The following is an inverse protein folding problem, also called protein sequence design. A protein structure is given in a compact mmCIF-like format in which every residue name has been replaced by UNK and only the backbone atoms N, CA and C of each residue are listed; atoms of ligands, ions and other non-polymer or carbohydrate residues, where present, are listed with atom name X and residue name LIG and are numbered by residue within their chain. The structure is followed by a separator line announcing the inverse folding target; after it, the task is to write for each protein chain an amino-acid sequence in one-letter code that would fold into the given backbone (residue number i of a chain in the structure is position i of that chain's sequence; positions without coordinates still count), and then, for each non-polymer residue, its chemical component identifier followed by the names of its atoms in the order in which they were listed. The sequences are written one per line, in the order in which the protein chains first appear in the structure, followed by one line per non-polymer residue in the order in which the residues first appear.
data_IF_231716181513
#
_entry.id   IF_231716181513
#
_cell.length_a   1.000
_cell.length_b   1.000
_cell.length_c   1.000
_cell.angle_alpha   90.00
_cell.angle_beta   90.00
_cell.angle_gamma   90.00
#
_symmetry.space_group_name_H-M   'P 1'
#
loop_
_entity.id
_entity.type
_entity.pdbx_description
1 polymer ?
#
# COMPACT_ATOMS: atom_id res chain seq x y z
N UNK A 1 20.31 -4.83 -3.26
CA UNK A 1 20.35 -3.57 -2.86
C UNK A 1 19.93 -3.64 -1.35
N UNK A 2 18.76 -4.16 -0.70
CA UNK A 2 18.20 -4.66 0.50
C UNK A 2 19.17 -5.40 1.57
N UNK A 3 19.66 -6.93 0.72
CA UNK A 3 20.50 -7.51 1.02
C UNK A 3 21.41 -6.64 2.05
N UNK A 4 22.45 -5.36 1.05
CA UNK A 4 23.50 -4.51 1.77
C UNK A 4 23.16 -3.96 2.67
N UNK A 5 21.70 -3.22 2.92
CA UNK A 5 21.17 -2.79 3.96
C UNK A 5 21.37 -3.36 5.20
N UNK A 6 20.50 -4.64 4.85
CA UNK A 6 20.33 -5.85 5.97
C UNK A 6 21.91 -6.55 6.42
N UNK A 7 22.97 -6.22 5.87
CA UNK A 7 24.21 -6.71 5.91
C UNK A 7 24.52 -5.77 7.63
N UNK A 8 24.50 -4.44 7.92
CA UNK A 8 25.10 -3.85 8.50
C UNK A 8 23.93 -3.47 9.71
N UNK A 9 22.58 -4.01 9.27
CA UNK A 9 21.46 -4.06 10.51
C UNK A 9 21.09 -5.35 11.03
N UNK A 10 19.62 -5.33 11.06
CA UNK A 10 18.57 -6.45 11.15
C UNK A 10 17.21 -6.07 10.68
N UNK A 11 16.84 -6.84 10.10
CA UNK A 11 15.34 -6.69 9.02
C UNK A 11 14.23 -5.94 9.81
N UNK A 12 14.13 -6.60 11.02
CA UNK A 12 13.32 -5.89 11.80
C UNK A 12 13.54 -4.17 11.78
N UNK A 13 15.13 -3.57 12.29
CA UNK A 13 15.34 -2.44 12.51
C UNK A 13 14.89 -1.45 11.25
N UNK A 14 15.43 -2.01 10.28
CA UNK A 14 15.21 -1.20 9.01
C UNK A 14 14.04 -1.36 8.52
N UNK A 15 12.84 -2.11 8.71
CA UNK A 15 11.89 -2.06 8.61
C UNK A 15 10.97 -0.82 9.49
N UNK A 16 11.40 -0.70 10.71
CA UNK A 16 10.96 -0.05 11.79
C UNK A 16 11.07 1.51 11.51
N UNK A 17 12.46 1.95 11.04
CA UNK A 17 12.80 2.91 10.71
C UNK A 17 11.73 3.65 8.78
N UNK A 18 11.45 2.52 8.47
CA UNK A 18 10.87 2.88 7.44
C UNK A 18 9.37 2.80 6.97
N UNK A 19 9.05 2.35 8.33
CA UNK A 19 7.78 2.66 8.74
C UNK A 19 7.65 3.40 9.97
N UNK A 20 8.27 4.59 10.23
CA UNK A 20 8.53 5.74 11.16
C UNK A 20 7.80 5.03 12.47
N UNK A 21 7.91 3.91 13.03
CA UNK A 21 7.56 3.11 14.34
C UNK A 21 8.65 4.45 15.38
N UNK A 22 7.68 4.04 16.40
CA UNK A 22 8.82 5.65 17.45
C UNK A 22 9.36 4.28 18.47
N UNK A 23 9.40 3.09 18.36
CA UNK A 23 10.19 2.39 19.18
C UNK A 23 11.38 2.13 18.75
N UNK A 24 12.37 3.09 18.51
CA UNK A 24 13.60 3.08 18.00
C UNK A 24 14.31 4.08 18.92
N UNK A 25 15.87 3.82 18.58
CA UNK A 25 16.69 5.16 19.54
C UNK A 25 16.87 5.80 18.47
N UNK A 26 16.91 7.47 18.70
CA UNK A 26 17.39 8.52 17.82
C UNK A 26 19.08 8.09 16.59
N UNK A 27 19.86 7.76 17.53
CA UNK A 27 20.65 6.93 17.27
C UNK A 27 20.52 5.43 15.93
N UNK A 28 19.95 4.80 16.37
CA UNK A 28 19.95 3.93 15.46
C UNK A 28 18.97 4.18 14.34
N UNK A 29 18.28 4.87 14.30
CA UNK A 29 17.74 5.81 13.18
C UNK A 29 18.22 6.57 12.71
N UNK A 30 18.69 7.46 12.80
CA UNK A 30 19.88 8.36 12.08
C UNK A 30 20.79 7.33 11.24
N UNK A 31 21.75 6.38 11.79
CA UNK A 31 22.54 5.08 11.07
C UNK A 31 21.96 4.43 9.90
N UNK A 32 20.30 4.30 10.49
CA UNK A 32 20.03 3.55 9.19
C UNK A 32 19.37 4.57 8.09
N UNK A 33 19.43 5.48 8.06
CA UNK A 33 18.86 6.85 7.66
C UNK A 33 19.84 6.99 6.31
N UNK A 34 21.72 7.21 6.82
CA UNK A 34 22.77 6.89 6.35
C UNK A 34 22.84 6.10 5.60
N UNK A 35 22.98 4.80 6.32
CA UNK A 35 22.84 3.44 5.24
C UNK A 35 21.95 3.73 3.62
N UNK A 36 20.63 3.77 4.09
CA UNK A 36 19.80 4.05 3.00
C UNK A 36 19.94 5.07 2.16
N UNK A 37 20.83 6.16 2.78
CA UNK A 37 21.21 7.26 1.63
C UNK A 37 22.27 6.96 0.84
N UNK A 38 23.58 6.18 1.28
CA UNK A 38 24.62 6.16 0.48
C UNK A 38 24.66 5.13 0.01
N UNK A 39 23.93 4.32 0.35
CA UNK A 39 23.64 2.46 -0.58
C UNK A 39 22.52 3.15 -1.69
N UNK A 40 21.68 4.45 -1.94
CA UNK A 40 20.75 4.85 -2.47
C UNK A 40 19.71 4.00 -2.94
N UNK A 41 19.13 3.55 -1.55
CA UNK A 41 18.60 2.25 -1.45
C UNK A 41 16.95 2.76 -1.44
N UNK A 42 15.83 2.16 -2.88
CA UNK A 42 14.69 3.12 -2.75
C UNK A 42 14.21 1.80 -1.83
N UNK A 43 12.69 2.00 -1.38
CA UNK A 43 11.97 0.62 -1.09
C UNK A 43 11.02 0.16 -2.08
N UNK A 44 10.95 -1.10 -2.41
CA UNK A 44 10.65 -1.56 -3.57
C UNK A 44 9.44 -1.66 -3.25
N UNK A 45 8.12 -1.40 -3.55
CA UNK A 45 6.74 -1.56 -2.82
C UNK A 45 6.53 -3.08 -3.51
N UNK A 46 6.98 -3.48 -4.68
CA UNK A 46 6.45 -5.13 -5.14
C UNK A 46 6.82 -5.98 -4.05
N UNK A 47 8.42 -5.72 -3.78
CA UNK A 47 9.33 -6.50 -2.77
C UNK A 47 8.74 -6.09 -1.37
N UNK A 48 8.14 -5.56 -0.92
CA UNK A 48 7.11 -5.64 0.45
C UNK A 48 5.87 -5.75 0.59
N UNK A 49 5.50 -5.94 -0.87
CA UNK A 49 3.52 -6.97 -1.09
C UNK A 49 3.87 -8.50 -1.47
N UNK A 50 5.25 -8.70 -1.17
CA UNK A 50 5.96 -10.04 -1.98
C UNK A 50 5.76 -10.44 -0.16
N UNK A 51 6.83 -9.80 0.59
CA UNK A 51 7.58 -10.07 1.84
C UNK A 51 6.56 -10.22 3.22
N UNK A 52 5.96 -8.53 3.52
CA UNK A 52 4.13 -8.73 4.19
C UNK A 52 2.82 -9.36 3.04
N UNK A 53 2.49 -10.64 3.73
CA UNK A 53 1.34 -11.39 3.14
C UNK A 53 0.21 -10.39 2.70
N UNK A 54 -0.04 -9.44 1.93
CA UNK A 54 -0.65 -8.61 2.15
C UNK A 54 -0.11 -7.44 1.00
N UNK A 55 -1.19 -7.01 0.11
CA UNK A 55 -1.42 -5.49 0.05
C UNK A 55 -1.38 -5.13 0.76
N UNK A 56 -0.54 -3.48 0.78
CA UNK A 56 -1.76 -1.98 1.54
C UNK A 56 -2.12 -1.44 0.46
N UNK A 57 -3.16 -1.88 0.24
CA UNK A 57 -4.16 -1.44 -0.67
C UNK A 57 -5.44 -1.64 -0.42
N UNK A 58 -6.56 -0.88 -0.66
CA UNK A 58 -7.90 -0.55 -0.16
C UNK A 58 -8.67 -0.37 -1.23
N UNK A 59 -9.68 -1.34 -1.58
CA UNK A 59 -9.95 -1.88 -2.45
C UNK A 59 -11.60 -1.44 -2.68
N UNK A 60 -11.81 -0.28 -3.29
CA UNK A 60 -13.22 0.21 -3.62
C UNK A 60 -14.00 -0.41 -4.47
N UNK A 61 -15.39 -1.04 -4.56
CA UNK A 61 -16.19 -1.84 -5.01
C UNK A 61 -17.21 -0.34 -5.47
N UNK A 62 -17.39 -0.28 -6.86
CA UNK A 62 -18.67 0.46 -7.40
C UNK A 62 -19.89 -0.89 -7.68
N UNK A 63 -20.83 -1.31 -7.22
CA UNK A 63 -22.31 -1.96 -7.23
C UNK A 63 -22.98 -1.24 -8.07
N UNK A 64 -22.77 -0.21 -9.08
CA UNK A 64 -23.43 0.52 -10.18
C UNK A 64 -22.28 0.08 -11.36
N UNK A 65 -22.90 0.43 -12.30
CA UNK A 65 -22.27 -0.22 -13.74
C UNK A 65 -21.78 1.21 -13.96
N UNK A 66 -19.94 0.74 -14.49
CA UNK A 66 -19.25 2.19 -15.07
C UNK A 66 -19.82 2.99 -15.78
N UNK A 67 -21.16 3.13 -16.62
CA UNK A 67 -21.58 4.15 -17.27
C UNK A 67 -22.14 5.24 -15.86
N UNK A 68 -22.71 4.44 -14.80
CA UNK A 68 -23.16 5.43 -13.68
C UNK A 68 -22.57 5.94 -13.00
N UNK A 69 -21.00 5.30 -12.91
CA UNK A 69 -19.96 5.34 -11.83
C UNK A 69 -18.69 6.89 -12.73
N UNK A 70 -18.94 6.74 -13.59
CA UNK A 70 -17.50 7.38 -14.17
C UNK A 70 -18.34 9.04 -14.70
N UNK A 71 -19.98 9.01 -14.42
CA UNK A 71 -19.98 10.52 -14.51
C UNK A 71 -20.92 11.20 -13.42
N UNK A 72 -20.89 10.14 -12.54
CA UNK A 72 -21.53 11.11 -11.36
C UNK A 72 -20.35 11.63 -9.94
N UNK A 73 -20.38 13.49 -9.87
CA UNK A 73 -20.12 13.95 -9.36
C UNK A 73 -19.97 13.39 -7.71
N UNK A 74 -20.89 12.49 -7.18
CA UNK A 74 -20.79 12.58 -5.75
C UNK A 74 -20.00 11.56 -5.98
N UNK A 75 -19.87 10.30 -6.66
CA UNK A 75 -19.08 9.19 -6.77
C UNK A 75 -17.16 9.64 -6.34
N UNK A 76 -16.86 10.40 -7.43
CA UNK A 76 -15.66 11.16 -7.72
C UNK A 76 -15.62 12.01 -6.40
N UNK A 77 -15.99 12.48 -5.39
CA UNK A 77 -15.87 13.47 -4.37
C UNK A 77 -15.74 12.29 -3.16
N UNK A 78 -16.24 11.47 -3.17
CA UNK A 78 -16.32 9.96 -2.39
C UNK A 78 -14.78 9.23 -2.56
N UNK A 79 -14.58 9.12 -4.00
CA UNK A 79 -13.53 8.42 -4.13
C UNK A 79 -12.21 9.50 -3.90
N UNK A 80 -12.38 10.48 -3.97
CA UNK A 80 -11.12 11.51 -3.89
C UNK A 80 -11.16 11.62 -2.30
N UNK A 81 -12.25 11.52 -1.49
CA UNK A 81 -11.57 11.77 0.04
C UNK A 81 -10.87 10.29 0.57
N UNK A 82 -12.00 9.15 -0.37
CA UNK A 82 -10.88 7.70 0.21
C UNK A 82 -9.23 8.06 -0.55
N UNK A 83 -8.99 8.04 -1.73
CA UNK A 83 -7.87 8.75 -2.09
C UNK A 83 -7.09 9.54 -1.28
N UNK A 84 -7.24 10.61 -0.84
CA UNK A 84 -6.53 11.01 -0.51
C UNK A 84 -6.15 10.42 1.81
N UNK A 85 -7.39 10.33 1.99
CA UNK A 85 -7.23 9.61 3.01
C UNK A 85 -6.14 8.18 3.41
N UNK A 86 -6.34 7.52 1.99
CA UNK A 86 -5.65 6.51 1.74
C UNK A 86 -4.30 6.80 1.85
N UNK A 87 -3.96 7.62 1.00
CA UNK A 87 -2.27 8.32 0.97
C UNK A 87 -1.84 9.03 1.91
N UNK A 88 -2.44 9.20 2.94
CA UNK A 88 -2.10 10.23 4.02
C UNK A 88 -1.93 8.44 5.17
N UNK A 89 -2.33 7.39 4.89
CA UNK A 89 -1.85 6.38 5.21
C UNK A 89 -1.04 5.33 4.71
N UNK A 90 -0.90 5.89 3.91
CA UNK A 90 0.18 4.73 2.67
C UNK A 90 -0.27 3.40 2.30
N UNK A 91 -1.62 3.60 1.70
CA UNK A 91 -2.61 2.88 1.52
C UNK A 91 -2.73 2.89 -0.32
N UNK A 92 -2.17 2.04 -1.02
CA UNK A 92 -2.92 2.68 -2.40
C UNK A 92 -4.50 2.42 -2.42
N UNK A 93 -5.50 3.11 -3.73
CA UNK A 93 -6.31 2.50 -4.16
C UNK A 93 -6.88 1.74 -5.24
N UNK A 94 -7.66 0.55 -4.98
CA UNK A 94 -8.19 -0.14 -6.40
C UNK A 94 -9.46 0.30 -6.33
N UNK A 95 -9.84 0.81 -7.38
CA UNK A 95 -10.98 1.20 -8.10
C UNK A 95 -11.80 -0.02 -9.11
N UNK A 96 -12.56 -0.83 -8.45
CA UNK A 96 -12.99 -1.74 -9.42
C UNK A 96 -14.99 -1.70 -9.79
N UNK A 97 -15.55 -1.21 -11.21
CA UNK A 97 -16.74 -1.44 -11.13
C UNK A 97 -17.16 -2.62 -12.15
N UNK A 98 -18.11 -3.39 -11.41
CA UNK A 98 -18.79 -4.47 -12.74
C UNK A 98 -19.57 -3.95 -13.55
N UNK A 99 -20.58 -4.66 -14.55
CA UNK A 99 -21.75 -4.27 -15.05
C UNK A 99 -22.73 -4.65 -14.50
N UNK A 100 -22.50 -5.94 -13.46
CA UNK A 100 -23.59 -6.22 -12.65
C UNK A 100 -23.39 -6.56 -11.09
N UNK A 101 -24.20 -6.82 -10.15
CA UNK A 101 -24.25 -6.77 -8.93
C UNK A 101 -23.79 -8.11 -8.47
N UNK A 102 -23.81 -9.10 -8.70
CA UNK A 102 -23.45 -10.52 -8.39
C UNK A 102 -21.79 -11.21 -9.43
N UNK A 103 -21.79 -10.12 -10.18
CA UNK A 103 -20.07 -10.16 -10.58
C UNK A 103 -19.69 -9.36 -10.04
N UNK A 104 -20.05 -8.51 -9.16
CA UNK A 104 -18.79 -7.47 -8.09
C UNK A 104 -18.50 -8.61 -6.65
N UNK A 105 -19.61 -9.07 -6.40
CA UNK A 105 -19.39 -9.98 -5.19
C UNK A 105 -18.36 -11.56 -5.33
N UNK A 106 -18.62 -11.87 -6.57
CA UNK A 106 -17.70 -13.09 -6.71
C UNK A 106 -16.07 -12.74 -7.04
N UNK A 107 -15.68 -11.86 -8.12
CA UNK A 107 -14.90 -10.81 -8.79
C UNK A 107 -14.12 -10.31 -7.02
N UNK A 108 -14.75 -10.20 -6.18
CA UNK A 108 -14.07 -9.20 -4.59
C UNK A 108 -13.43 -10.86 -4.33
N UNK A 109 -14.18 -11.87 -3.97
CA UNK A 109 -14.15 -13.04 -3.27
C UNK A 109 -12.91 -13.36 -4.19
N UNK A 110 -12.49 -13.55 -4.79
CA UNK A 110 -11.60 -14.50 -6.07
C UNK A 110 -10.44 -13.30 -5.50
N UNK A 111 -10.34 -12.33 -5.40
CA UNK A 111 -9.16 -11.57 -5.50
C UNK A 111 -8.49 -11.58 -3.88
N UNK A 112 -9.19 -11.78 -2.95
CA UNK A 112 -9.43 -12.05 -1.62
C UNK A 112 -8.69 -13.48 -1.41
N UNK A 113 -9.21 -14.41 -1.87
CA UNK A 113 -8.82 -15.54 -2.10
C UNK A 113 -7.70 -16.27 -2.48
N UNK A 114 -7.48 -15.83 -3.87
CA UNK A 114 -6.28 -16.11 -4.56
C UNK A 114 -5.08 -15.33 -3.58
N UNK A 115 -4.85 -15.63 -2.37
CA UNK A 115 -3.46 -15.13 -1.78
C UNK A 115 -2.50 -16.39 -2.38
#
# INVERSE_FOLDING_TARGET
MISRVLLVYQNRTVSRVLNKQTNISPEAREKVLRAIDELQYQPNKLARALTSSGFDAIMVISTRSAKTTAGNPFFSEVLHAITARAEEEGFDVILQTSRSTEDDLQKCVSKIKHR
#
